data_IF_405867247371
#
_entry.id   IF_405867247371
#
_cell.length_a   1.000
_cell.length_b   1.000
_cell.length_c   1.000
_cell.angle_alpha   90.00
_cell.angle_beta   90.00
_cell.angle_gamma   90.00
#
_symmetry.space_group_name_H-M   'P 1'
#
loop_
_entity.id
_entity.type
_entity.pdbx_description
1 polymer ?
#
# COMPACT_ATOMS: atom_id res chain seq x y z
N UNK A 1 -57.21 -15.65 37.80
CA UNK A 1 -56.78 -17.18 36.40
C UNK A 1 -55.25 -16.94 35.94
N UNK A 2 -54.19 -16.48 36.85
CA UNK A 2 -52.83 -16.24 36.42
C UNK A 2 -51.73 -16.99 37.71
N UNK A 3 -52.35 -17.98 38.15
CA UNK A 3 -51.57 -18.99 38.93
C UNK A 3 -51.00 -19.99 38.63
N UNK A 4 -51.68 -20.97 37.32
CA UNK A 4 -50.95 -21.98 36.59
C UNK A 4 -50.82 -21.64 35.63
N UNK A 5 -50.25 -20.42 34.98
CA UNK A 5 -49.78 -20.39 34.14
C UNK A 5 -47.97 -20.23 34.27
N UNK A 6 -47.72 -19.99 35.33
CA UNK A 6 -45.94 -19.91 35.99
C UNK A 6 -45.57 -21.19 36.10
N UNK A 7 -46.05 -22.86 36.15
CA UNK A 7 -45.64 -23.49 36.21
C UNK A 7 -45.59 -24.51 35.41
N UNK A 8 -45.88 -24.43 33.29
CA UNK A 8 -45.42 -24.57 32.54
C UNK A 8 -44.78 -24.27 31.55
N UNK A 9 -43.70 -22.52 32.50
CA UNK A 9 -42.99 -21.97 31.85
C UNK A 9 -41.57 -22.69 32.68
N UNK A 10 -41.27 -23.61 33.99
CA UNK A 10 -40.29 -23.90 34.71
C UNK A 10 -39.79 -25.71 33.87
N UNK A 11 -40.17 -25.99 33.33
CA UNK A 11 -40.80 -27.07 32.68
C UNK A 11 -40.02 -27.66 31.18
N UNK A 12 -40.38 -26.19 30.46
CA UNK A 12 -39.61 -26.29 29.06
C UNK A 12 -38.02 -25.55 29.42
N UNK A 13 -37.49 -25.16 30.50
CA UNK A 13 -36.03 -24.21 30.76
C UNK A 13 -35.03 -25.89 30.97
N UNK A 14 -35.38 -26.89 30.97
CA UNK A 14 -34.69 -28.23 31.88
C UNK A 14 -34.71 -29.02 30.15
N UNK A 15 -34.58 -28.93 29.03
CA UNK A 15 -34.16 -30.39 28.07
C UNK A 15 -33.54 -29.39 26.65
N UNK A 16 -32.74 -28.70 27.24
CA UNK A 16 -32.07 -27.98 26.50
C UNK A 16 -30.32 -28.07 27.41
N UNK A 17 -29.86 -29.06 28.29
CA UNK A 17 -28.77 -29.28 28.55
C UNK A 17 -28.09 -30.59 28.46
N UNK A 18 -27.38 -30.14 27.23
CA UNK A 18 -26.97 -31.70 26.57
C UNK A 18 -26.52 -32.41 25.59
N UNK A 19 -26.45 -30.90 24.38
CA UNK A 19 -25.63 -30.81 23.61
C UNK A 19 -24.36 -30.10 23.36
N UNK A 20 -23.44 -31.12 23.87
CA UNK A 20 -22.20 -30.54 23.69
C UNK A 20 -21.58 -30.86 22.06
N UNK A 21 -21.94 -29.85 21.31
CA UNK A 21 -21.29 -29.95 19.76
C UNK A 21 -20.31 -29.48 19.92
N UNK A 22 -19.83 -31.21 19.65
CA UNK A 22 -18.23 -31.18 18.88
C UNK A 22 -17.83 -30.29 18.04
N UNK A 23 -17.37 -29.03 18.35
CA UNK A 23 -16.58 -28.42 17.83
C UNK A 23 -16.00 -29.46 16.44
N UNK A 24 -15.89 -29.97 15.92
CA UNK A 24 -14.91 -31.00 14.86
C UNK A 24 -14.23 -29.90 14.56
N UNK A 25 -13.06 -29.59 14.64
CA UNK A 25 -11.78 -28.66 13.80
C UNK A 25 -12.07 -29.85 12.11
N UNK A 26 -12.19 -29.43 11.48
CA UNK A 26 -11.95 -29.92 10.28
C UNK A 26 -10.73 -30.15 10.17
N UNK A 27 -10.17 -31.43 10.11
CA UNK A 27 -8.49 -31.62 9.98
C UNK A 27 -8.02 -30.91 8.87
N UNK A 28 -6.55 -30.76 8.90
CA UNK A 28 -5.96 -30.31 7.77
C UNK A 28 -6.32 -30.18 6.31
N UNK A 29 -5.95 -31.69 6.49
CA UNK A 29 -6.76 -32.50 5.12
C UNK A 29 -7.92 -31.84 4.59
N UNK A 30 -8.85 -31.87 5.55
CA UNK A 30 -10.23 -31.90 5.05
C UNK A 30 -10.26 -30.76 4.47
N UNK A 31 -9.64 -29.56 5.35
CA UNK A 31 -9.99 -28.19 4.67
C UNK A 31 -9.36 -27.73 3.78
N UNK A 32 -7.68 -28.57 3.26
CA UNK A 32 -7.12 -28.19 1.95
C UNK A 32 -8.26 -29.07 1.03
N UNK A 33 -9.22 -30.44 1.09
CA UNK A 33 -9.85 -30.53 0.06
C UNK A 33 -11.14 -29.76 -0.54
N UNK A 34 -11.95 -29.30 0.28
CA UNK A 34 -12.90 -28.20 0.56
C UNK A 34 -12.17 -27.17 -0.43
N UNK A 35 -11.18 -26.45 -0.19
CA UNK A 35 -10.45 -25.32 -0.63
C UNK A 35 -10.40 -25.89 -1.98
N UNK A 36 -9.79 -26.99 -2.21
CA UNK A 36 -9.85 -27.47 -3.56
C UNK A 36 -10.98 -27.63 -4.65
N UNK A 37 -11.84 -28.13 -3.86
CA UNK A 37 -13.26 -28.38 -4.29
C UNK A 37 -14.01 -26.81 -4.81
N UNK A 38 -14.07 -26.05 -4.31
CA UNK A 38 -14.38 -24.55 -3.85
C UNK A 38 -13.25 -23.37 -5.30
N UNK A 39 -12.10 -24.07 -5.36
CA UNK A 39 -11.56 -23.33 -6.58
C UNK A 39 -12.00 -23.93 -7.38
N UNK A 40 -11.77 -25.09 -7.83
CA UNK A 40 -12.47 -25.74 -9.12
C UNK A 40 -13.72 -25.33 -9.32
N UNK A 41 -15.01 -25.22 -8.95
CA UNK A 41 -16.20 -25.00 -8.99
C UNK A 41 -15.90 -23.32 -9.20
N UNK A 42 -15.34 -22.62 -8.51
CA UNK A 42 -15.41 -21.00 -9.12
C UNK A 42 -14.72 -20.78 -10.34
N UNK A 43 -13.73 -22.00 -10.54
CA UNK A 43 -13.09 -21.27 -11.97
C UNK A 43 -14.54 -21.76 -13.39
N UNK A 44 -14.76 -23.09 -12.66
CA UNK A 44 -15.96 -23.23 -13.71
C UNK A 44 -17.03 -22.62 -14.07
N UNK A 45 -17.24 -21.98 -12.75
CA UNK A 45 -18.03 -20.41 -13.08
C UNK A 45 -17.41 -19.09 -13.61
N UNK A 46 -16.24 -18.77 -12.93
CA UNK A 46 -15.74 -17.97 -14.16
C UNK A 46 -15.66 -18.28 -15.77
N UNK A 47 -15.33 -19.25 -15.89
CA UNK A 47 -15.27 -19.63 -17.33
C UNK A 47 -16.45 -19.59 -18.05
N UNK A 48 -17.75 -20.03 -17.52
CA UNK A 48 -19.12 -19.92 -17.73
C UNK A 48 -18.91 -18.80 -18.12
N UNK A 49 -19.60 -17.43 -16.99
CA UNK A 49 -19.73 -16.53 -17.04
C UNK A 49 -19.21 -15.73 -18.02
N UNK A 50 -17.66 -16.06 -18.32
CA UNK A 50 -16.94 -15.02 -19.51
C UNK A 50 -17.24 -15.44 -20.65
N UNK A 51 -17.92 -16.97 -21.26
CA UNK A 51 -18.27 -17.08 -22.57
C UNK A 51 -19.73 -16.53 -22.76
N UNK A 52 -20.53 -16.28 -21.58
CA UNK A 52 -21.65 -15.74 -21.75
C UNK A 52 -21.33 -14.21 -21.63
N UNK A 53 -20.47 -13.68 -21.46
CA UNK A 53 -19.86 -12.08 -21.33
C UNK A 53 -19.74 -11.71 -22.81
N UNK A 54 -18.90 -12.94 -23.53
CA UNK A 54 -18.29 -12.95 -24.86
C UNK A 54 -19.08 -12.67 -25.70
N UNK A 55 -20.58 -13.68 -26.03
CA UNK A 55 -21.39 -13.49 -26.41
C UNK A 55 -22.87 -12.61 -26.62
N UNK A 56 -22.68 -12.14 -25.30
CA UNK A 56 -23.55 -10.60 -24.93
C UNK A 56 -23.31 -9.55 -25.37
N UNK A 57 -21.62 -9.56 -25.16
CA UNK A 57 -20.82 -8.27 -26.03
C UNK A 57 -21.76 -7.76 -27.60
N UNK A 58 -21.32 -9.09 -28.43
CA UNK A 58 -21.41 -8.39 -29.61
C UNK A 58 -23.02 -8.01 -29.99
N UNK A 59 -24.24 -7.85 -28.91
CA UNK A 59 -25.35 -7.56 -29.83
C UNK A 59 -25.64 -6.69 -28.51
N UNK A 60 -25.40 -5.18 -28.04
CA UNK A 60 -25.81 -4.62 -27.04
C UNK A 60 -26.47 -3.30 -27.97
N UNK A 61 -27.89 -3.44 -28.12
CA UNK A 61 -29.08 -3.27 -28.66
C UNK A 61 -29.80 -2.46 -27.63
N UNK A 62 -30.61 -2.91 -26.35
CA UNK A 62 -31.18 -3.19 -25.69
C UNK A 62 -31.32 -2.79 -24.13
N UNK A 63 -31.95 -2.59 -23.00
CA UNK A 63 -31.47 -2.37 -21.81
C UNK A 63 -31.94 -3.73 -21.42
N UNK A 64 -32.41 -4.86 -21.95
CA UNK A 64 -32.47 -5.70 -21.44
C UNK A 64 -31.54 -7.06 -21.93
N UNK A 65 -30.56 -6.66 -23.04
CA UNK A 65 -29.07 -7.07 -23.01
C UNK A 65 -28.14 -6.42 -22.14
N UNK A 66 -28.17 -5.01 -22.02
CA UNK A 66 -27.13 -4.61 -20.81
C UNK A 66 -27.09 -4.67 -19.32
N UNK A 67 -28.24 -5.15 -19.13
CA UNK A 67 -29.13 -6.01 -17.58
C UNK A 67 -28.64 -7.47 -17.99
N UNK A 68 -28.54 -8.18 -19.01
CA UNK A 68 -27.96 -9.30 -18.92
C UNK A 68 -26.34 -9.49 -18.92
N UNK A 69 -25.45 -8.22 -19.72
CA UNK A 69 -24.29 -8.08 -19.67
C UNK A 69 -23.47 -7.56 -18.18
N UNK A 70 -24.20 -6.91 -17.22
CA UNK A 70 -24.18 -6.69 -15.88
C UNK A 70 -24.54 -8.34 -15.20
N UNK A 71 -25.35 -8.55 -15.29
CA UNK A 71 -25.54 -10.26 -14.52
C UNK A 71 -24.14 -10.98 -14.64
N UNK A 72 -23.40 -11.16 -16.12
CA UNK A 72 -22.66 -11.85 -16.53
C UNK A 72 -21.53 -11.06 -15.53
N UNK A 73 -20.83 -9.66 -16.09
CA UNK A 73 -20.33 -9.32 -14.73
C UNK A 73 -20.11 -9.53 -13.51
N UNK A 74 -20.69 -9.02 -13.14
CA UNK A 74 -21.47 -9.69 -11.63
C UNK A 74 -21.30 -10.83 -11.38
N UNK A 75 -21.72 -11.87 -11.57
CA UNK A 75 -21.60 -13.33 -11.43
C UNK A 75 -19.85 -13.76 -11.45
N UNK A 76 -19.70 -13.09 -12.24
CA UNK A 76 -18.01 -13.05 -12.48
C UNK A 76 -17.27 -12.45 -11.57
N UNK A 77 -17.66 -11.45 -11.25
CA UNK A 77 -16.88 -10.79 -9.99
C UNK A 77 -16.98 -11.34 -8.84
N UNK A 78 -18.09 -12.04 -8.38
CA UNK A 78 -18.74 -12.61 -7.16
C UNK A 78 -17.59 -14.05 -7.26
N UNK A 79 -17.72 -14.43 -8.17
CA UNK A 79 -16.56 -15.93 -8.78
C UNK A 79 -15.53 -15.47 -8.02
N UNK A 80 -14.99 -14.43 -8.53
CA UNK A 80 -13.61 -14.08 -8.99
C UNK A 80 -13.02 -14.09 -7.22
N UNK A 81 -14.26 -12.85 -6.67
CA UNK A 81 -13.95 -12.35 -5.13
C UNK A 81 -14.17 -14.34 -4.19
N UNK A 82 -15.11 -14.50 -4.71
CA UNK A 82 -15.11 -16.48 -4.09
C UNK A 82 -13.22 -16.86 -3.72
N UNK A 83 -13.07 -16.83 -5.22
CA UNK A 83 -11.66 -17.65 -5.02
C UNK A 83 -10.78 -16.67 -4.74
N UNK A 84 -10.95 -15.64 -4.53
CA UNK A 84 -9.43 -14.64 -3.65
C UNK A 84 -9.71 -14.74 -2.22
N UNK A 85 -11.25 -14.78 -1.54
CA UNK A 85 -11.37 -15.11 -0.38
C UNK A 85 -10.44 -16.51 -0.16
N UNK A 86 -10.95 -17.78 -0.77
CA UNK A 86 -9.95 -19.02 -0.27
C UNK A 86 -8.67 -18.31 -0.21
N UNK A 87 -8.08 -18.03 -1.17
CA UNK A 87 -6.65 -17.55 -1.46
C UNK A 87 -6.20 -16.94 0.35
N UNK A 88 -7.20 -16.01 0.41
CA UNK A 88 -6.46 -14.94 1.40
C UNK A 88 -6.77 -16.17 2.86
N UNK A 89 -7.42 -16.87 2.77
CA UNK A 89 -8.19 -18.05 4.26
C UNK A 89 -6.42 -18.80 4.10
N UNK A 90 -6.20 -19.46 3.26
CA UNK A 90 -5.01 -19.92 2.43
C UNK A 90 -3.88 -19.27 3.34
N UNK A 91 -3.52 -17.72 3.17
CA UNK A 91 -2.35 -17.54 3.29
C UNK A 91 -2.86 -17.17 4.92
N UNK A 92 -3.70 -16.55 5.51
CA UNK A 92 -3.34 -16.21 6.78
C UNK A 92 -3.55 -17.32 7.55
N UNK A 93 -3.76 -18.62 7.06
CA UNK A 93 -3.72 -20.02 8.00
C UNK A 93 -1.95 -20.41 7.86
N UNK A 94 -1.31 -19.60 6.92
CA UNK A 94 0.35 -20.26 6.24
C UNK A 94 1.03 -19.09 6.90
N UNK A 95 0.54 -17.94 7.26
CA UNK A 95 1.07 -16.69 8.22
C UNK A 95 1.17 -17.29 9.72
N UNK A 96 -0.11 -17.77 9.98
CA UNK A 96 0.08 -17.83 11.31
C UNK A 96 1.07 -18.86 11.57
N UNK A 97 1.09 -19.88 11.04
CA UNK A 97 2.41 -21.66 11.09
C UNK A 97 3.21 -20.54 11.03
N UNK A 98 3.71 -19.90 10.54
CA UNK A 98 5.25 -18.96 10.28
C UNK A 98 5.72 -18.28 11.38
N UNK A 99 4.29 -17.20 11.81
CA UNK A 99 4.67 -16.35 13.10
C UNK A 99 5.01 -17.40 14.15
N UNK A 100 3.82 -18.79 14.58
CA UNK A 100 4.55 -19.68 15.48
C UNK A 100 5.93 -20.17 15.07
N UNK A 101 6.29 -20.56 14.02
CA UNK A 101 8.09 -20.94 13.95
C UNK A 101 8.91 -19.99 13.97
N UNK A 102 8.22 -18.82 13.79
CA UNK A 102 9.18 -17.49 13.66
C UNK A 102 9.50 -17.12 15.51
N UNK A 103 8.46 -17.64 16.36
CA UNK A 103 8.39 -17.50 17.76
C UNK A 103 9.16 -18.49 18.55
N UNK A 104 8.72 -19.88 17.98
CA UNK A 104 9.86 -20.42 18.20
C UNK A 104 11.30 -20.11 18.15
N UNK A 105 11.83 -19.57 16.81
CA UNK A 105 13.39 -19.52 16.56
C UNK A 105 14.08 -18.86 17.30
N UNK A 106 12.97 -17.77 17.75
CA UNK A 106 13.32 -16.37 18.93
C UNK A 106 13.37 -16.95 20.00
N UNK A 107 12.80 -18.10 20.67
CA UNK A 107 12.95 -18.53 22.02
C UNK A 107 13.83 -19.72 21.85
N UNK A 108 14.32 -20.02 21.07
CA UNK A 108 15.36 -21.66 21.02
C UNK A 108 16.92 -20.38 20.81
N UNK A 109 17.00 -18.82 20.12
CA UNK A 109 18.03 -18.60 19.96
C UNK A 109 18.38 -17.65 21.66
N UNK A 110 17.29 -17.55 22.33
CA UNK A 110 17.54 -17.17 23.83
C UNK A 110 17.94 -18.26 24.42
N UNK A 111 17.35 -19.10 24.41
CA UNK A 111 17.90 -19.91 25.81
C UNK A 111 19.00 -20.61 25.27
N UNK A 112 19.43 -20.46 23.86
CA UNK A 112 21.41 -20.58 23.29
C UNK A 112 22.34 -19.44 24.03
N UNK A 113 21.79 -18.44 23.73
CA UNK A 113 21.90 -17.13 24.44
C UNK A 113 22.34 -17.18 26.32
N UNK A 114 21.44 -17.78 26.86
CA UNK A 114 21.04 -18.28 28.47
C UNK A 114 22.52 -19.15 28.50
N UNK A 115 22.19 -20.17 28.02
CA UNK A 115 23.29 -21.41 28.15
C UNK A 115 24.59 -21.04 27.60
N UNK A 116 25.10 -20.42 26.39
CA UNK A 116 26.41 -19.78 26.21
C UNK A 116 26.50 -18.60 27.33
N UNK A 117 25.97 -18.14 27.78
CA UNK A 117 26.06 -16.99 28.71
C UNK A 117 26.67 -17.72 30.66
N UNK A 118 25.98 -18.97 30.41
CA UNK A 118 26.16 -19.78 31.53
C UNK A 118 27.95 -20.84 31.14
N UNK A 119 27.92 -21.23 29.76
CA UNK A 119 28.98 -21.41 30.20
C UNK A 119 30.32 -20.79 30.39
N UNK A 120 30.24 -19.43 29.35
CA UNK A 120 31.22 -18.46 29.57
C UNK A 120 31.40 -18.21 31.30
N UNK A 121 30.44 -18.06 32.14
CA UNK A 121 30.55 -17.92 33.41
C UNK A 121 31.66 -19.29 34.31
N UNK A 122 31.18 -20.40 33.70
CA UNK A 122 31.60 -21.53 34.37
C UNK A 122 33.17 -21.49 33.46
N UNK A 123 33.02 -21.24 32.43
CA UNK A 123 34.85 -20.90 32.34
C UNK A 123 36.08 -19.88 32.51
N UNK A 124 35.03 -18.95 32.99
CA UNK A 124 35.81 -17.82 33.70
C UNK A 124 35.78 -17.99 35.46
N UNK A 125 35.12 -18.97 36.01
CA UNK A 125 35.24 -19.41 37.31
C UNK A 125 36.63 -20.71 37.37
N UNK A 126 36.28 -21.45 36.14
CA UNK A 126 37.55 -22.78 36.38
C UNK A 126 38.81 -21.58 36.23
N UNK A 127 38.88 -20.41 35.03
CA UNK A 127 40.21 -19.90 34.70
C UNK A 127 40.46 -18.88 36.35
N UNK A 128 39.78 -18.55 36.76
CA UNK A 128 40.05 -17.96 38.41
C UNK A 128 40.91 -18.92 39.45
N UNK A 129 41.36 -20.32 38.91
CA UNK A 129 42.12 -20.91 39.44
C UNK A 129 43.74 -20.84 39.21
N UNK A 130 44.48 -20.05 39.71
CA UNK A 130 45.87 -20.32 38.86
C UNK A 130 46.80 -21.62 38.94
N UNK A 131 46.95 -21.60 37.47
CA UNK A 131 47.88 -22.64 36.81
C UNK A 131 48.78 -23.10 38.19
N UNK A 132 49.63 -22.50 38.97
CA UNK A 132 50.51 -22.77 39.78
C UNK A 132 49.48 -23.29 41.16
N UNK A 133 48.86 -23.39 41.68
CA UNK A 133 47.79 -23.24 42.53
C UNK A 133 47.45 -25.09 42.58
N UNK A 134 46.70 -25.37 41.21
CA UNK A 134 46.71 -26.86 40.75
C UNK A 134 47.39 -27.85 40.77
N UNK A 135 48.68 -27.33 40.23
CA UNK A 135 50.14 -28.34 40.23
C UNK A 135 50.23 -28.44 41.52
N UNK A 136 50.21 -27.20 42.88
CA UNK A 136 50.67 -27.46 43.88
C UNK A 136 49.53 -28.66 44.41
N UNK A 137 48.38 -28.62 44.29
CA UNK A 137 47.33 -29.20 45.22
C UNK A 137 47.30 -30.32 44.89
N UNK A 138 47.21 -31.07 43.02
CA UNK A 138 47.05 -32.42 43.04
C UNK A 138 48.10 -33.13 42.90
N UNK A 139 47.58 -34.70 43.47
CA UNK A 139 49.01 -35.73 43.35
C UNK A 139 49.46 -36.21 42.24
N UNK A 140 48.24 -35.99 41.02
CA UNK A 140 48.59 -36.99 40.12
C UNK A 140 48.55 -36.12 38.55
N UNK A 141 49.54 -36.32 37.78
CA UNK A 141 49.47 -36.11 36.67
C UNK A 141 48.60 -36.15 35.64
N UNK A 142 47.91 -37.54 35.82
CA UNK A 142 46.55 -37.65 35.27
C UNK A 142 45.75 -36.87 35.64
N UNK A 143 44.99 -36.42 35.83
CA UNK A 143 43.67 -35.64 36.37
C UNK A 143 44.51 -34.01 35.93
N UNK A 144 45.22 -33.45 35.68
CA UNK A 144 45.53 -32.37 35.18
C UNK A 144 45.68 -32.65 32.93
N UNK A 145 45.54 -33.71 32.96
CA UNK A 145 45.58 -34.45 31.79
C UNK A 145 44.00 -34.44 31.16
N UNK A 146 43.18 -34.75 31.91
CA UNK A 146 41.80 -35.23 32.23
C UNK A 146 41.19 -33.41 31.85
N UNK A 147 41.35 -32.62 32.89
CA UNK A 147 40.76 -31.18 32.56
C UNK A 147 41.23 -30.33 31.86
N UNK A 148 42.48 -30.46 30.92
CA UNK A 148 43.03 -30.05 29.36
C UNK A 148 41.87 -30.46 28.30
N UNK A 149 41.74 -31.90 28.63
CA UNK A 149 40.31 -32.18 27.17
C UNK A 149 39.42 -31.74 27.68
N UNK A 150 38.72 -31.41 28.87
CA UNK A 150 37.40 -31.21 29.18
C UNK A 150 37.66 -29.22 29.30
N UNK A 151 38.80 -29.13 29.06
CA UNK A 151 38.89 -27.68 28.74
C UNK A 151 38.60 -27.79 26.83
N UNK A 152 39.10 -28.24 26.45
CA UNK A 152 39.16 -28.33 24.63
C UNK A 152 37.36 -28.75 24.49
N UNK A 153 36.79 -29.48 24.89
CA UNK A 153 35.83 -30.21 25.08
C UNK A 153 34.64 -28.86 24.91
N UNK A 154 34.59 -27.90 26.36
CA UNK A 154 34.09 -26.61 26.23
C UNK A 154 34.22 -25.83 25.59
N UNK A 155 35.62 -25.46 24.69
CA UNK A 155 35.80 -24.89 23.76
C UNK A 155 35.31 -25.12 22.18
N UNK A 156 34.97 -26.18 22.29
CA UNK A 156 34.44 -26.69 20.81
C UNK A 156 32.71 -26.65 21.19
N UNK A 157 32.12 -26.85 22.31
CA UNK A 157 30.62 -26.77 22.79
C UNK A 157 30.66 -24.99 22.54
N UNK A 158 31.02 -24.07 23.23
CA UNK A 158 30.87 -22.60 23.04
C UNK A 158 30.94 -22.54 21.37
N UNK A 159 31.75 -23.03 20.82
CA UNK A 159 31.91 -22.72 19.28
C UNK A 159 30.87 -23.05 18.44
N UNK A 160 30.34 -24.34 18.83
CA UNK A 160 29.32 -25.47 18.26
C UNK A 160 28.39 -24.26 18.63
N UNK A 161 27.76 -24.04 19.60
CA UNK A 161 26.57 -23.18 20.60
C UNK A 161 26.17 -21.90 19.91
N UNK A 162 27.38 -21.26 19.86
CA UNK A 162 27.74 -19.62 18.62
C UNK A 162 27.49 -19.98 17.56
N UNK A 163 27.88 -20.92 16.65
CA UNK A 163 27.78 -21.52 14.79
C UNK A 163 25.99 -21.54 15.18
N UNK A 164 25.52 -22.30 16.08
CA UNK A 164 23.88 -22.79 15.97
C UNK A 164 23.29 -21.20 16.22
N UNK A 165 23.50 -20.46 17.25
CA UNK A 165 22.61 -19.45 17.25
C UNK A 165 22.91 -18.34 15.97
N UNK A 166 24.06 -18.31 15.84
CA UNK A 166 24.77 -17.53 14.12
C UNK A 166 23.33 -17.91 13.13
N UNK A 167 23.53 -19.43 12.67
CA UNK A 167 22.66 -20.40 11.47
C UNK A 167 21.20 -19.93 11.95
N UNK A 168 20.28 -19.96 13.14
CA UNK A 168 19.06 -19.56 13.85
C UNK A 168 18.93 -18.39 13.44
N UNK A 169 19.75 -17.31 13.82
CA UNK A 169 19.76 -16.07 13.88
C UNK A 169 18.95 -15.51 12.04
N UNK A 170 20.16 -16.05 11.32
CA UNK A 170 20.15 -15.79 9.67
C UNK A 170 18.89 -16.84 9.60
N UNK A 171 18.54 -17.82 10.13
CA UNK A 171 17.11 -18.71 9.06
C UNK A 171 16.29 -17.28 9.75
N UNK A 172 16.05 -17.02 10.89
CA UNK A 172 14.86 -16.10 11.89
C UNK A 172 14.70 -14.39 10.35
N UNK A 173 15.97 -14.65 10.04
CA UNK A 173 16.18 -13.15 9.64
C UNK A 173 15.28 -13.52 8.22
N UNK A 174 15.67 -14.35 7.40
CA UNK A 174 14.96 -15.08 6.14
C UNK A 174 13.25 -15.16 6.37
N UNK A 175 13.05 -16.24 7.63
CA UNK A 175 11.81 -16.47 7.59
C UNK A 175 11.15 -14.69 8.24
N UNK A 176 11.36 -13.87 8.64
CA UNK A 176 10.83 -12.95 8.86
C UNK A 176 10.48 -12.14 7.48
N UNK A 177 11.60 -11.71 6.42
CA UNK A 177 11.37 -11.35 5.09
C UNK A 177 10.14 -12.20 4.49
N UNK A 178 10.63 -13.44 4.64
CA UNK A 178 9.32 -14.57 3.58
C UNK A 178 7.59 -14.23 4.29
N UNK A 179 7.79 -14.16 5.39
CA UNK A 179 6.10 -13.77 6.20
C UNK A 179 5.94 -12.17 5.83
N UNK A 180 7.02 -11.38 5.53
CA UNK A 180 6.43 -9.84 5.24
C UNK A 180 6.30 -9.99 3.33
N UNK A 181 7.00 -10.39 2.75
CA UNK A 181 5.84 -10.70 1.37
C UNK A 181 4.89 -11.74 1.30
N UNK A 182 4.69 -12.80 2.11
CA UNK A 182 3.16 -13.12 2.36
C UNK A 182 2.05 -12.29 2.98
N UNK A 183 2.43 -11.00 3.62
CA UNK A 183 1.51 -10.27 4.70
C UNK A 183 1.07 -9.39 3.41
N UNK A 184 1.94 -8.89 2.23
CA UNK A 184 1.98 -8.06 1.34
C UNK A 184 1.55 -8.57 0.15
N UNK A 185 1.42 -9.71 -0.13
CA UNK A 185 0.72 -10.90 -1.01
C UNK A 185 -0.82 -10.38 -0.93
N UNK A 186 -1.05 -11.59 0.76
CA UNK A 186 -2.77 -11.21 1.73
C UNK A 186 -3.20 -9.70 1.34
N UNK A 187 -2.42 -8.78 1.59
CA UNK A 187 -2.88 -7.31 1.54
C UNK A 187 -3.20 -7.06 0.01
N UNK A 188 -2.74 -6.91 -0.82
CA UNK A 188 -3.04 -7.14 -2.13
C UNK A 188 -4.29 -8.04 -2.99
N UNK A 189 -3.88 -8.95 -2.42
CA UNK A 189 -5.31 -9.98 -2.67
C UNK A 189 -6.54 -9.20 -2.01
N UNK A 190 -6.69 -9.07 -0.63
CA UNK A 190 -7.58 -8.27 0.11
C UNK A 190 -8.42 -6.89 -0.21
N UNK A 191 -6.93 -6.05 -1.30
CA UNK A 191 -7.88 -4.88 -1.78
C UNK A 191 -7.85 -4.67 -3.00
N UNK A 192 -7.88 -5.91 -4.07
CA UNK A 192 -8.13 -6.21 -5.12
C UNK A 192 -9.63 -6.77 -5.21
N UNK A 193 -10.11 -7.63 -4.10
CA UNK A 193 -10.96 -8.31 -3.92
C UNK A 193 -12.02 -6.82 -3.19
N UNK A 194 -11.61 -6.41 -2.75
CA UNK A 194 -12.45 -4.94 -1.93
C UNK A 194 -12.90 -3.78 -3.38
N UNK A 195 -12.33 -3.85 -4.03
CA UNK A 195 -12.15 -3.13 -5.28
C UNK A 195 -13.41 -3.95 -6.32
N UNK A 196 -13.18 -4.91 -6.07
CA UNK A 196 -14.50 -6.01 -7.30
C UNK A 196 -15.63 -6.05 -6.73
N UNK A 197 -15.57 -6.18 -5.17
CA UNK A 197 -16.84 -5.73 -4.20
C UNK A 197 -17.63 -4.60 -4.62
N UNK A 198 -17.21 -3.71 -4.69
CA UNK A 198 -17.59 -2.40 -4.85
C UNK A 198 -17.75 -2.04 -6.45
N UNK A 199 -17.56 -2.66 -7.09
CA UNK A 199 -17.59 -2.82 -8.66
C UNK A 199 -18.62 -3.89 -8.85
N UNK A 200 -19.27 -4.62 -7.89
CA UNK A 200 -20.23 -5.31 -7.79
C UNK A 200 -21.46 -4.94 -7.57
N UNK A 201 -21.49 -3.31 -6.14
CA UNK A 201 -22.50 -3.09 -5.76
C UNK A 201 -22.91 -1.43 -6.80
N UNK A 202 -21.78 -1.51 -7.19
CA UNK A 202 -22.03 -0.41 -8.70
C UNK A 202 -22.91 -0.95 -9.54
N UNK A 203 -22.45 -2.51 -10.14
CA UNK A 203 -23.29 -3.13 -11.44
C UNK A 203 -24.76 -3.27 -11.11
N UNK A 204 -24.51 -3.94 -9.56
CA UNK A 204 -26.13 -4.82 -8.91
C UNK A 204 -26.76 -3.20 -9.44
N UNK A 205 -26.55 -2.38 -8.42
CA UNK A 205 -27.55 -0.71 -8.70
C UNK A 205 -27.84 -0.65 -9.99
N UNK A 206 -27.05 -0.38 -11.28
CA UNK A 206 -27.29 -0.20 -12.13
C UNK A 206 -28.14 -1.31 -13.19
N UNK A 207 -27.90 -2.31 -12.92
CA UNK A 207 -28.80 -3.96 -13.37
C UNK A 207 -30.40 -3.71 -13.05
N UNK A 208 -30.50 -3.15 -11.62
CA UNK A 208 -31.71 -2.86 -11.35
C UNK A 208 -31.93 -1.69 -11.60
N UNK A 209 -31.34 -0.31 -12.17
CA UNK A 209 -31.75 0.80 -12.48
C UNK A 209 -32.57 0.22 -14.03
N UNK A 210 -31.41 -0.52 -14.43
CA UNK A 210 -32.10 -0.74 -16.24
C UNK A 210 -33.46 -1.80 -16.20
N UNK A 211 -33.97 -2.60 -15.28
CA UNK A 211 -34.66 -3.71 -15.30
C UNK A 211 -36.10 -2.80 -14.91
N UNK A 212 -35.77 -1.83 -13.88
CA UNK A 212 -36.73 -1.25 -14.10
C UNK A 212 -37.20 0.13 -14.95
N UNK A 213 -36.60 0.54 -15.46
CA UNK A 213 -36.85 1.79 -16.71
C UNK A 213 -37.52 0.69 -17.90
N UNK A 214 -37.01 -0.87 -18.16
CA UNK A 214 -37.50 -1.64 -19.38
C UNK A 214 -39.13 -1.66 -18.99
N UNK A 215 -39.24 -2.31 -17.51
CA UNK A 215 -40.00 -2.65 -17.11
C UNK A 215 -41.49 -1.37 -17.03
N UNK A 216 -41.01 -0.41 -16.70
CA UNK A 216 -41.99 0.60 -16.59
C UNK A 216 -41.74 1.74 -18.05
N UNK A 217 -40.93 1.14 -18.69
CA UNK A 217 -40.85 1.75 -19.91
C UNK A 217 -40.98 3.73 -19.57
N UNK A 218 -40.31 4.09 -18.25
CA UNK A 218 -40.35 5.16 -17.72
C UNK A 218 -39.24 6.31 -19.00
N UNK A 219 -37.87 5.29 -19.58
CA UNK A 219 -37.01 6.20 -20.32
C UNK A 219 -36.83 5.16 -21.61
N UNK A 220 -36.51 5.70 -22.72
CA UNK A 220 -36.52 4.79 -24.08
C UNK A 220 -34.78 4.72 -23.70
N UNK A 221 -34.06 3.87 -24.58
CA UNK A 221 -32.90 3.48 -24.73
C UNK A 221 -31.73 5.00 -25.06
N UNK A 222 -32.43 5.48 -26.10
CA UNK A 222 -31.76 7.35 -25.92
C UNK A 222 -31.86 7.76 -25.33
N UNK A 223 -32.83 8.07 -23.74
CA UNK A 223 -32.48 8.78 -22.85
C UNK A 223 -31.63 8.59 -22.02
N UNK A 224 -31.48 7.06 -21.73
CA UNK A 224 -30.34 6.60 -20.61
C UNK A 224 -28.96 6.68 -21.22
N UNK A 225 -28.81 6.83 -22.44
CA UNK A 225 -27.25 7.08 -23.46
C UNK A 225 -27.36 8.55 -23.15
N UNK A 226 -28.23 9.52 -22.81
CA UNK A 226 -28.45 10.94 -22.87
C UNK A 226 -28.11 11.18 -21.42
N UNK A 227 -28.48 10.40 -20.22
CA UNK A 227 -28.23 10.59 -18.84
C UNK A 227 -26.62 10.09 -18.65
N UNK A 228 -26.22 9.24 -18.90
CA UNK A 228 -24.80 8.62 -18.87
C UNK A 228 -23.85 9.54 -19.49
N UNK A 229 -24.15 10.15 -21.06
CA UNK A 229 -23.16 11.25 -21.44
C UNK A 229 -23.55 12.39 -20.56
N UNK A 230 -24.66 12.94 -19.71
CA UNK A 230 -24.81 13.77 -18.90
C UNK A 230 -23.49 13.96 -17.68
N UNK A 231 -23.76 12.53 -17.04
CA UNK A 231 -22.66 12.04 -16.16
C UNK A 231 -21.54 12.15 -16.30
N UNK A 232 -20.96 11.74 -17.50
CA UNK A 232 -20.00 11.81 -18.38
C UNK A 232 -19.14 12.97 -17.93
N UNK A 233 -19.82 14.27 -18.52
CA UNK A 233 -19.70 15.25 -18.97
C UNK A 233 -19.83 16.56 -17.31
N UNK A 234 -20.60 15.81 -16.46
CA UNK A 234 -20.52 16.38 -14.82
C UNK A 234 -19.10 15.82 -14.32
N UNK A 235 -18.78 14.25 -14.42
CA UNK A 235 -17.62 13.88 -14.13
C UNK A 235 -16.21 14.45 -14.91
N UNK A 236 -16.51 14.95 -16.08
CA UNK A 236 -15.42 15.84 -16.87
C UNK A 236 -15.07 17.25 -16.07
N UNK A 237 -16.38 17.57 -15.58
CA UNK A 237 -16.67 19.11 -14.76
C UNK A 237 -16.24 19.44 -13.70
N UNK A 238 -16.31 17.86 -12.80
CA UNK A 238 -15.76 18.01 -11.37
C UNK A 238 -14.52 17.34 -11.43
N UNK A 239 -14.07 16.75 -12.39
CA UNK A 239 -12.73 16.70 -12.59
C UNK A 239 -11.93 17.71 -13.16
N UNK A 240 -12.87 19.08 -13.71
CA UNK A 240 -11.91 20.28 -13.88
C UNK A 240 -12.21 20.91 -12.72
N UNK A 241 -12.80 21.14 -12.31
CA UNK A 241 -13.19 21.81 -11.00
C UNK A 241 -12.00 21.10 -9.93
N UNK A 242 -11.73 20.49 -9.77
CA UNK A 242 -10.18 19.24 -8.81
C UNK A 242 -9.65 20.00 -9.50
N UNK A 243 -9.34 20.30 -10.62
CA UNK A 243 -8.71 21.00 -11.75
C UNK A 243 -7.78 22.57 -11.35
N UNK A 244 -9.10 23.68 -10.60
CA UNK A 244 -8.65 24.64 -10.17
C UNK A 244 -8.32 25.28 -11.72
N UNK A 245 -9.50 26.56 -11.14
CA UNK A 245 -9.24 27.59 -12.35
C UNK A 245 -7.87 28.53 -12.67
N UNK A 246 -7.88 28.76 -14.31
CA UNK A 246 -6.92 29.40 -14.95
C UNK A 246 -5.16 28.68 -14.46
N UNK A 247 -4.85 28.75 -13.28
CA UNK A 247 -3.67 28.30 -12.65
C UNK A 247 -3.36 26.93 -13.43
N UNK A 248 -4.27 25.63 -13.44
CA UNK A 248 -4.18 24.38 -12.93
C UNK A 248 -4.69 23.54 -14.11
N UNK A 249 -3.93 22.51 -13.71
CA UNK A 249 -3.64 21.08 -15.01
C UNK A 249 -5.27 20.30 -15.34
N UNK A 250 -6.00 21.07 -16.60
CA UNK A 250 -7.03 20.16 -16.68
C UNK A 250 -6.80 18.58 -16.88
N UNK A 251 -7.99 18.12 -16.11
CA UNK A 251 -7.69 16.44 -16.20
C UNK A 251 -7.36 15.39 -17.30
N UNK A 252 -8.04 16.10 -18.22
CA UNK A 252 -7.48 15.75 -19.41
C UNK A 252 -6.18 15.13 -20.01
N UNK A 253 -5.52 17.00 -19.84
CA UNK A 253 -4.22 17.04 -19.60
C UNK A 253 -3.17 16.20 -18.69
N UNK A 254 -3.46 16.11 -17.20
CA UNK A 254 -3.16 15.43 -16.30
C UNK A 254 -3.26 14.07 -16.03
N UNK A 255 -4.24 13.27 -17.14
CA UNK A 255 -4.38 11.87 -17.37
C UNK A 255 -3.55 11.83 -18.31
N UNK A 256 -3.22 12.30 -19.20
CA UNK A 256 -1.87 12.25 -20.09
C UNK A 256 -0.49 12.10 -19.89
N UNK A 257 -0.39 13.03 -18.89
CA UNK A 257 1.14 12.97 -18.11
C UNK A 257 0.74 11.54 -17.15
N UNK A 258 -0.21 11.85 -16.56
CA UNK A 258 0.24 11.04 -15.32
C UNK A 258 0.32 9.17 -16.41
N UNK A 259 -0.23 8.66 -17.45
CA UNK A 259 -0.13 7.63 -18.16
C UNK A 259 1.58 7.64 -19.27
N UNK A 260 1.82 8.72 -19.56
CA UNK A 260 2.99 9.34 -20.05
C UNK A 260 4.24 8.86 -18.45
N UNK A 261 4.23 9.15 -17.62
CA UNK A 261 4.78 8.84 -16.45
C UNK A 261 4.59 7.21 -16.22
N UNK A 262 3.49 6.89 -16.32
CA UNK A 262 3.44 5.41 -16.11
C UNK A 262 3.73 4.93 -16.74
N UNK A 263 3.97 5.08 -18.21
CA UNK A 263 4.85 4.16 -19.20
C UNK A 263 6.10 3.74 -19.01
N UNK A 264 7.02 5.01 -18.34
CA UNK A 264 8.09 4.55 -18.11
C UNK A 264 8.75 4.45 -16.80
N UNK A 265 8.12 4.53 -15.96
CA UNK A 265 7.89 4.00 -14.05
C UNK A 265 7.19 2.78 -13.80
N UNK A 266 6.24 2.02 -14.16
CA UNK A 266 5.29 1.07 -14.12
C UNK A 266 4.02 2.00 -12.65
N UNK A 267 4.24 2.85 -12.45
CA UNK A 267 3.55 3.90 -11.61
C UNK A 267 2.08 3.71 -12.06
N UNK A 268 0.76 3.14 -11.17
CA UNK A 268 -0.21 3.52 -12.06
C UNK A 268 -0.46 4.98 -12.26
N UNK A 269 -1.43 5.31 -13.63
CA UNK A 269 -1.99 7.05 -13.46
C UNK A 269 -2.51 7.63 -12.39
N UNK A 270 -3.49 6.52 -11.79
CA UNK A 270 -4.50 7.35 -10.88
C UNK A 270 -3.16 7.36 -9.76
N UNK A 271 -3.13 6.41 -9.46
CA UNK A 271 -1.83 7.05 -8.32
C UNK A 271 -1.42 8.24 -8.09
N UNK A 272 -0.54 8.03 -9.40
CA UNK A 272 0.20 9.70 -9.69
C UNK A 272 -0.91 10.90 -9.55
N UNK A 273 -2.30 10.73 -10.07
CA UNK A 273 -3.02 11.96 -10.12
C UNK A 273 -3.64 11.75 -8.77
N UNK A 274 -3.63 10.89 -7.71
CA UNK A 274 -4.18 11.18 -6.58
C UNK A 274 -2.77 11.79 -5.87
N UNK A 275 -1.74 11.13 -5.30
CA UNK A 275 -0.35 11.95 -5.07
C UNK A 275 -0.49 13.50 -5.33
N UNK A 276 -0.65 14.12 -7.20
CA UNK A 276 -0.58 15.58 -7.47
C UNK A 276 -1.79 16.04 -6.81
N UNK A 277 -2.96 15.29 -6.80
CA UNK A 277 -4.19 15.80 -6.14
C UNK A 277 -3.72 16.24 -4.61
N UNK A 278 -3.36 15.37 -4.17
CA UNK A 278 -3.26 15.34 -2.25
C UNK A 278 -2.27 16.92 -1.96
N UNK A 279 -1.40 17.13 -3.24
CA UNK A 279 -0.06 18.04 -2.69
C UNK A 279 -0.14 19.25 -3.24
N UNK A 280 -0.83 19.45 -4.16
CA UNK A 280 -1.54 20.75 -4.74
C UNK A 280 -2.47 20.61 -5.57
N UNK A 281 -3.72 19.78 -5.42
CA UNK A 281 -5.04 20.04 -5.89
C UNK A 281 -4.42 19.98 -7.63
N UNK A 282 -3.65 18.95 -8.12
CA UNK A 282 -3.44 19.38 -9.83
C UNK A 282 -2.63 20.40 -10.01
N UNK A 283 -1.88 21.13 -9.65
CA UNK A 283 -1.24 22.43 -9.84
C UNK A 283 -2.19 23.51 -9.43
N UNK A 284 -3.60 23.34 -8.37
CA UNK A 284 -4.14 24.75 -8.47
C UNK A 284 -3.38 25.68 -7.06
N UNK A 285 -2.91 24.74 -6.74
CA UNK A 285 -2.43 25.21 -5.17
C UNK A 285 -0.74 25.09 -4.95
N UNK A 286 -0.15 25.86 -6.04
CA UNK A 286 1.31 25.70 -5.74
C UNK A 286 2.51 26.51 -4.85
N UNK A 287 1.68 27.08 -4.12
CA UNK A 287 2.22 28.01 -3.00
C UNK A 287 1.76 29.36 -3.00
N UNK A 288 1.97 29.90 -1.75
CA UNK A 288 1.83 31.86 -1.99
C UNK A 288 3.61 32.16 -1.44
N UNK A 289 4.26 31.80 -1.11
CA UNK A 289 5.41 32.20 -0.58
C UNK A 289 6.60 32.50 -1.67
N UNK A 290 7.34 33.91 -1.15
CA UNK A 290 8.49 34.72 -1.80
C UNK A 290 9.50 34.30 -0.55
N UNK A 291 11.04 33.60 -1.35
CA UNK A 291 12.04 33.68 -0.61
C UNK A 291 12.43 35.26 -0.85
N UNK A 292 13.19 35.87 0.14
CA UNK A 292 13.13 37.26 0.55
C UNK A 292 14.97 37.80 1.26
N UNK A 293 15.13 36.36 1.97
CA UNK A 293 16.71 36.70 2.18
C UNK A 293 17.32 35.04 1.91
N UNK A 294 18.29 34.86 0.93
CA UNK A 294 19.04 33.61 0.55
C UNK A 294 20.39 33.35 1.71
N UNK A 295 20.42 34.05 2.31
CA UNK A 295 21.57 33.76 3.06
C UNK A 295 20.65 32.72 4.06
N UNK A 296 20.17 33.44 5.20
CA UNK A 296 18.90 32.76 6.29
C UNK A 296 17.85 31.56 5.41
N UNK A 297 17.25 32.04 4.68
CA UNK A 297 16.17 31.12 4.16
C UNK A 297 14.99 31.78 4.19
N UNK A 298 15.07 32.93 4.44
CA UNK A 298 13.80 33.61 5.09
C UNK A 298 12.91 34.24 3.85
N UNK A 299 12.13 34.14 3.92
CA UNK A 299 10.20 34.32 3.25
C UNK A 299 9.40 34.98 3.31
N UNK A 300 8.46 36.05 2.60
CA UNK A 300 7.19 36.18 3.41
C UNK A 300 6.48 35.38 2.71
N UNK A 301 5.11 35.75 2.79
CA UNK A 301 3.67 35.31 2.23
C UNK A 301 2.95 36.61 0.77
N UNK A 302 3.13 36.07 -0.09
CA UNK A 302 2.85 37.17 -1.16
C UNK A 302 1.17 37.71 -0.77
N UNK A 303 0.21 37.60 -0.22
CA UNK A 303 -1.20 38.11 -0.14
C UNK A 303 -1.08 38.95 1.32
N UNK A 304 -0.34 38.00 2.69
CA UNK A 304 -0.54 38.41 3.65
C UNK A 304 0.95 39.71 4.41
N UNK A 305 1.82 39.18 3.67
CA UNK A 305 3.18 40.01 4.10
C UNK A 305 3.05 39.16 5.44
N UNK A 306 3.03 38.01 5.69
CA UNK A 306 3.88 37.08 6.59
C UNK A 306 4.84 36.78 6.65
N UNK A 307 6.05 36.99 7.40
CA UNK A 307 7.76 36.72 7.22
C UNK A 307 7.48 35.47 8.08
N UNK A 308 8.48 34.68 7.41
CA UNK A 308 8.54 32.87 7.78
C UNK A 308 9.92 32.99 7.83
N UNK A 309 10.80 32.93 9.07
CA UNK A 309 12.28 32.72 9.37
C UNK A 309 12.60 31.37 8.49
N UNK A 310 11.40 30.30 8.48
CA UNK A 310 12.00 28.87 8.12
C UNK A 310 10.90 28.78 6.58
N UNK A 311 11.16 29.65 5.62
CA UNK A 311 10.38 29.51 4.52
C UNK A 311 11.05 28.52 3.56
N UNK A 312 12.76 28.14 3.83
CA UNK A 312 13.34 27.44 3.43
C UNK A 312 14.30 27.07 4.08
N UNK A 313 15.39 26.24 3.93
CA UNK A 313 16.46 25.60 4.90
C UNK A 313 17.78 25.47 4.39
N UNK A 314 17.78 27.03 4.69
CA UNK A 314 19.30 27.24 4.58
C UNK A 314 20.24 26.61 5.21
N UNK A 315 21.56 25.97 3.99
CA UNK A 315 21.81 26.30 3.00
C UNK A 315 21.29 25.22 1.59
N UNK A 316 20.62 23.95 2.55
CA UNK A 316 20.25 23.01 1.96
C UNK A 316 19.30 23.43 1.11
N UNK A 317 18.18 23.92 1.11
CA UNK A 317 17.32 23.94 -0.35
C UNK A 317 17.51 25.19 -0.80
N UNK A 318 17.87 26.44 0.16
CA UNK A 318 18.16 27.44 -1.15
C UNK A 318 19.07 27.65 -2.25
N UNK A 319 20.02 27.06 -1.85
CA UNK A 319 21.44 26.97 -3.02
C UNK A 319 20.88 25.95 -4.21
N UNK A 320 20.47 24.83 -4.17
CA UNK A 320 19.62 24.07 -4.81
C UNK A 320 18.57 25.11 -5.76
N UNK A 321 17.54 25.88 -4.96
CA UNK A 321 16.96 26.78 -5.68
C UNK A 321 17.14 27.80 -6.51
N UNK A 322 18.25 28.23 -6.00
CA UNK A 322 18.78 29.34 -6.77
C UNK A 322 19.38 28.81 -8.33
N UNK A 323 20.38 27.63 -7.76
CA UNK A 323 20.57 27.14 -9.34
C UNK A 323 19.81 26.67 -10.12
N UNK A 324 18.70 26.59 -9.60
CA UNK A 324 17.65 25.74 -10.57
C UNK A 324 16.55 27.13 -11.16
N UNK A 325 16.90 28.19 -10.45
CA UNK A 325 16.14 28.98 -11.03
C UNK A 325 17.11 30.14 -12.01
N UNK A 326 18.38 30.34 -11.56
CA UNK A 326 19.06 30.49 -12.51
C UNK A 326 19.18 30.00 -13.79
N UNK A 327 19.41 28.76 -13.93
CA UNK A 327 19.01 27.67 -15.18
C UNK A 327 18.52 27.97 -16.00
N UNK A 328 16.80 27.41 -15.57
CA UNK A 328 15.67 27.89 -15.70
C UNK A 328 15.29 29.37 -16.54
N UNK A 329 16.16 30.27 -15.78
CA UNK A 329 15.83 31.83 -16.49
C UNK A 329 14.91 32.59 -15.99
N UNK A 330 14.20 31.96 -14.44
CA UNK A 330 12.92 32.04 -13.51
C UNK A 330 13.74 33.39 -12.26
N UNK A 331 13.33 34.67 -12.10
CA UNK A 331 13.92 34.77 -10.47
C UNK A 331 13.51 34.51 -9.45
N UNK A 332 14.43 33.67 -8.86
CA UNK A 332 14.15 33.15 -7.69
C UNK A 332 13.70 34.41 -6.54
N UNK A 333 13.62 35.35 -6.29
CA UNK A 333 13.00 36.47 -5.37
C UNK A 333 11.18 36.62 -5.66
N UNK A 334 10.96 36.09 -7.00
CA UNK A 334 9.45 36.42 -7.26
C UNK A 334 9.11 35.03 -7.91
N UNK A 335 9.30 34.19 -7.36
CA UNK A 335 9.16 32.82 -8.17
C UNK A 335 8.38 32.40 -6.67
N UNK A 336 7.14 31.95 -6.64
CA UNK A 336 6.20 31.47 -5.91
C UNK A 336 6.71 29.57 -5.61
N UNK A 337 6.75 29.89 -4.38
CA UNK A 337 7.26 28.61 -3.45
C UNK A 337 6.17 28.65 -2.35
N UNK A 338 6.06 27.05 -1.70
CA UNK A 338 4.91 26.52 -0.41
C UNK A 338 5.40 27.68 0.75
N UNK A 339 4.26 27.85 1.58
CA UNK A 339 4.97 28.25 2.68
C UNK A 339 5.08 27.27 3.58
N UNK A 340 5.71 27.90 5.00
CA UNK A 340 5.47 26.59 6.12
C UNK A 340 4.57 26.47 6.76
N UNK A 341 3.83 25.43 7.06
CA UNK A 341 2.93 24.90 7.91
C UNK A 341 2.84 24.88 9.38
N UNK A 342 2.49 26.37 9.66
CA UNK A 342 2.63 26.76 11.19
C UNK A 342 2.47 26.08 12.06
N UNK A 343 1.46 25.20 12.08
CA UNK A 343 1.41 24.02 13.58
C UNK A 343 2.23 22.78 13.53
N UNK A 344 2.77 22.32 12.38
CA UNK A 344 4.08 21.44 12.31
C UNK A 344 5.43 21.21 12.35
N UNK A 345 5.69 23.27 12.35
CA UNK A 345 7.01 23.68 12.50
C UNK A 345 7.88 23.22 11.46
N UNK A 346 7.27 22.67 10.31
CA UNK A 346 8.31 22.20 9.17
C UNK A 346 8.94 23.36 8.07
N UNK A 347 9.72 23.18 7.40
CA UNK A 347 9.93 24.32 6.34
C UNK A 347 8.97 24.60 5.21
N UNK A 348 9.05 25.57 4.56
CA UNK A 348 8.22 25.52 3.15
C UNK A 348 9.10 25.51 1.95
N UNK A 349 8.83 25.95 1.10
CA UNK A 349 10.22 25.93 -0.13
C UNK A 349 9.79 24.93 -0.75
N UNK A 350 8.37 24.38 -1.36
CA UNK A 350 7.99 23.55 -2.21
C UNK A 350 8.00 24.25 -3.76
N UNK A 351 8.56 23.40 -4.73
CA UNK A 351 7.85 24.13 -5.74
C UNK A 351 6.94 23.30 -6.56
N UNK A 352 6.23 23.90 -7.45
CA UNK A 352 5.43 23.61 -8.79
C UNK A 352 4.38 22.72 -8.17
N UNK A 353 3.91 21.81 -9.31
CA UNK A 353 2.82 20.58 -8.63
C UNK A 353 2.94 19.56 -7.51
N UNK A 354 4.40 19.08 -8.58
CA UNK A 354 4.65 17.94 -7.64
C UNK A 354 4.83 18.25 -6.40
N UNK A 355 5.08 19.65 -5.39
CA UNK A 355 5.53 20.15 -4.36
C UNK A 355 6.64 19.49 -3.50
N UNK A 356 7.64 19.48 -4.79
CA UNK A 356 8.99 19.53 -4.33
C UNK A 356 9.96 20.06 -4.22
N UNK A 357 10.81 19.91 -2.73
CA UNK A 357 11.76 21.03 -2.36
C UNK A 357 12.92 21.15 -3.42
N UNK A 358 13.71 21.85 -3.01
CA UNK A 358 14.61 22.15 -4.61
C UNK A 358 16.05 21.00 -4.34
N UNK A 359 16.03 20.84 -3.27
CA UNK A 359 17.39 19.04 -2.89
C UNK A 359 16.73 17.98 -3.71
N UNK A 360 15.24 17.69 -3.62
CA UNK A 360 14.84 16.76 -4.03
C UNK A 360 14.71 17.11 -5.10
N UNK A 361 14.35 17.86 -5.91
CA UNK A 361 14.21 18.05 -7.19
C UNK A 361 15.31 18.32 -8.20
N UNK A 362 16.75 18.31 -7.16
CA UNK A 362 18.50 17.92 -8.00
C UNK A 362 18.12 16.60 -8.33
N UNK A 363 18.05 15.35 -7.36
CA UNK A 363 18.15 14.15 -7.18
C UNK A 363 17.79 13.46 -8.43
N UNK A 364 16.40 14.26 -9.53
CA UNK A 364 15.95 13.97 -10.66
C UNK A 364 16.60 14.74 -12.08
N UNK A 365 17.12 15.49 -11.62
CA UNK A 365 17.71 16.80 -12.57
C UNK A 365 18.24 16.12 -13.91
N UNK A 366 19.21 15.15 -13.77
CA UNK A 366 19.77 14.27 -15.06
C UNK A 366 18.60 13.23 -15.38
N UNK A 367 18.31 12.89 -14.43
CA UNK A 367 16.96 11.33 -14.90
C UNK A 367 15.57 11.97 -15.84
N UNK A 368 15.45 13.15 -15.52
CA UNK A 368 13.85 13.73 -15.94
C UNK A 368 15.10 14.14 -17.10
N UNK A 369 16.50 15.19 -17.49
CA UNK A 369 16.24 15.52 -18.90
C UNK A 369 17.02 14.02 -19.82
N UNK A 370 17.41 13.14 -19.09
CA UNK A 370 17.41 11.91 -19.90
C UNK A 370 16.38 11.47 -20.67
N UNK A 371 14.95 11.31 -19.63
CA UNK A 371 13.60 10.86 -20.15
C UNK A 371 12.68 11.70 -20.93
N UNK A 372 13.22 13.10 -20.55
CA UNK A 372 12.10 14.25 -21.70
C UNK A 372 13.08 14.65 -22.80
N UNK A 373 14.36 15.13 -22.55
CA UNK A 373 15.03 15.52 -23.54
C UNK A 373 14.76 17.18 -23.61
N UNK A 374 15.01 17.40 -22.73
CA UNK A 374 15.40 18.81 -22.23
C UNK A 374 14.97 19.03 -20.70
N UNK A 375 15.65 20.29 -20.37
CA UNK A 375 16.39 21.00 -19.04
C UNK A 375 14.62 21.52 -18.49
N UNK A 376 14.18 19.90 -17.50
CA UNK A 376 13.28 19.81 -16.14
C UNK A 376 13.09 21.07 -15.42
N UNK A 377 11.79 21.37 -15.86
CA UNK A 377 10.94 22.22 -15.05
C UNK A 377 10.24 21.94 -13.46
N UNK A 378 9.99 22.37 -12.67
CA UNK A 378 9.62 22.17 -11.50
C UNK A 378 8.09 22.81 -11.57
N UNK A 379 8.09 23.60 -12.11
CA UNK A 379 6.82 24.40 -12.71
C UNK A 379 5.96 23.86 -14.17
N UNK A 380 7.00 23.20 -15.22
CA UNK A 380 6.34 22.59 -15.73
C UNK A 380 5.64 21.12 -15.58
N UNK A 381 4.19 21.40 -15.50
CA UNK A 381 3.60 20.14 -15.55
C UNK A 381 3.92 18.52 -15.36
N UNK A 382 4.18 18.44 -17.05
CA UNK A 382 4.71 17.33 -17.43
C UNK A 382 5.95 17.07 -16.53
N UNK A 383 6.66 17.65 -16.59
CA UNK A 383 8.29 17.43 -15.78
C UNK A 383 7.93 17.06 -14.11
N UNK A 384 6.67 17.64 -13.82
CA UNK A 384 5.92 17.55 -12.38
C UNK A 384 6.08 16.09 -12.16
N UNK A 385 5.29 15.89 -13.02
CA UNK A 385 4.66 14.17 -13.12
C UNK A 385 5.00 13.21 -13.27
N UNK A 386 6.31 13.68 -14.13
CA UNK A 386 7.73 12.49 -14.41
C UNK A 386 7.94 12.38 -13.20
N UNK A 387 8.59 13.29 -12.73
CA UNK A 387 9.32 13.37 -11.39
C UNK A 387 8.47 12.80 -10.18
N UNK A 388 7.84 13.17 -10.13
CA UNK A 388 6.36 12.47 -8.97
C UNK A 388 6.44 10.90 -9.25
N UNK A 389 6.22 10.59 -10.63
CA UNK A 389 6.33 9.44 -10.95
C UNK A 389 7.45 8.32 -10.70
N UNK A 390 8.64 9.14 -11.46
CA UNK A 390 9.97 8.59 -10.80
C UNK A 390 10.14 8.11 -9.43
N UNK A 391 9.51 9.25 -8.32
CA UNK A 391 9.93 9.21 -6.86
C UNK A 391 9.38 8.24 -6.40
N UNK A 392 8.05 7.90 -6.87
CA UNK A 392 7.36 6.96 -6.34
C UNK A 392 7.85 5.39 -7.08
N UNK A 393 8.40 5.38 -7.91
CA UNK A 393 8.92 3.99 -8.27
C UNK A 393 10.00 3.87 -7.20
N UNK A 394 10.92 5.24 -7.10
CA UNK A 394 12.46 4.49 -6.21
C UNK A 394 11.48 4.01 -4.96
N UNK A 395 10.51 4.52 -4.23
CA UNK A 395 9.76 4.30 -3.16
C UNK A 395 9.10 2.82 -3.28
N UNK A 396 8.78 1.97 -4.14
CA UNK A 396 8.51 1.03 -4.93
C UNK A 396 7.15 0.85 -5.03
N UNK A 397 6.57 1.81 -5.77
CA UNK A 397 5.08 1.66 -6.03
C UNK A 397 5.06 1.37 -7.98
N UNK A 398 6.13 1.19 -8.29
CA UNK A 398 6.48 1.06 -10.28
C UNK A 398 5.82 -0.69 -10.60
N UNK A 399 5.35 -1.44 -9.36
CA UNK A 399 4.48 -2.66 -9.98
C UNK A 399 3.15 -2.29 -10.05
N UNK A 400 2.72 -1.37 -9.02
CA UNK A 400 1.13 -0.95 -9.39
C UNK A 400 0.41 -2.33 -8.31
N UNK A 401 1.40 -2.25 -7.42
CA UNK A 401 0.53 -3.56 -5.86
C UNK A 401 0.28 -2.61 -5.18
N UNK A 402 -1.42 -3.00 -4.46
CA UNK A 402 -1.57 -2.07 -3.01
C UNK A 402 -0.76 -2.18 -2.10
N UNK A 403 0.06 -2.86 -1.43
CA UNK A 403 1.08 -2.89 -0.81
C UNK A 403 2.31 -2.02 -1.05
N UNK A 404 2.55 -2.10 -2.29
CA UNK A 404 3.46 -1.15 -2.75
C UNK A 404 3.55 0.07 -2.25
N UNK A 405 2.15 0.33 -3.30
CA UNK A 405 1.59 1.92 -3.39
C UNK A 405 1.36 2.72 -2.08
N UNK A 406 0.76 2.03 -1.22
CA UNK A 406 0.67 2.71 0.32
C UNK A 406 1.94 2.79 0.95
N UNK A 407 2.71 1.58 0.84
CA UNK A 407 4.25 2.21 1.67
C UNK A 407 4.74 3.38 1.09
N UNK A 408 4.60 3.52 -0.96
CA UNK A 408 5.55 4.56 -1.19
C UNK A 408 5.30 5.76 -0.64
N UNK A 409 3.54 5.96 -1.00
CA UNK A 409 2.87 7.11 -0.46
C UNK A 409 3.32 7.42 1.31
N UNK A 410 3.54 6.47 2.17
CA UNK A 410 3.56 7.40 3.70
C UNK A 410 5.23 7.35 3.45
N UNK A 411 6.39 6.69 2.68
CA UNK A 411 7.39 7.22 2.83
C UNK A 411 7.89 8.78 1.59
N UNK A 412 6.84 9.14 0.87
CA UNK A 412 6.84 10.06 0.25
C UNK A 412 6.47 11.63 1.29
N UNK A 413 5.40 11.12 2.37
CA UNK A 413 4.98 11.94 3.12
C UNK A 413 6.14 11.88 4.25
N UNK A 414 7.20 11.31 4.19
CA UNK A 414 8.66 11.26 5.27
C UNK A 414 8.23 10.36 6.14
N UNK A 415 6.95 9.50 6.10
CA UNK A 415 6.82 8.39 7.17
C UNK A 415 7.34 6.96 6.72
N UNK A 416 7.55 6.14 7.77
CA UNK A 416 8.02 4.50 6.73
C UNK A 416 6.06 3.80 7.04
N UNK A 417 6.03 2.71 6.35
CA UNK A 417 5.40 1.48 6.72
C UNK A 417 4.22 1.88 5.70
N UNK A 418 2.85 0.94 6.61
CA UNK A 418 1.80 1.07 5.28
C UNK A 418 0.55 1.21 5.85
N UNK A 419 0.64 2.20 6.96
CA UNK A 419 -0.54 2.28 8.17
C UNK A 419 -0.76 4.12 8.10
N UNK A 420 0.42 5.29 7.49
CA UNK A 420 0.05 6.45 7.70
C UNK A 420 -1.04 7.39 7.18
N UNK A 421 -1.52 8.20 7.70
CA UNK A 421 -3.18 8.96 7.62
C UNK A 421 -2.94 9.40 5.72
N UNK A 422 -1.47 10.23 5.73
CA UNK A 422 -1.37 10.22 4.23
C UNK A 422 -1.66 9.81 3.09
N UNK A 423 -1.11 8.29 3.41
CA UNK A 423 -1.13 7.11 2.47
C UNK A 423 -2.87 6.75 1.97
N UNK A 424 -3.17 6.32 3.41
CA UNK A 424 -4.69 5.89 3.41
C UNK A 424 -5.41 7.01 2.49
N UNK A 425 -5.18 8.20 2.71
CA UNK A 425 -6.14 9.67 1.97
C UNK A 425 -5.36 9.48 0.55
N UNK A 426 -4.27 8.93 -0.07
CA UNK A 426 -4.26 8.89 -0.79
C UNK A 426 -4.33 7.71 -1.73
N UNK A 427 -4.47 6.64 -1.11
CA UNK A 427 -5.11 5.42 -1.59
C UNK A 427 -6.89 5.16 -1.74
N UNK A 428 -7.54 6.34 -1.07
CA UNK A 428 -8.51 6.40 -1.26
C UNK A 428 -8.78 7.49 -2.35
N UNK A 429 -8.27 8.48 -2.46
CA UNK A 429 -8.04 9.68 -3.63
C UNK A 429 -8.19 8.49 -5.13
N UNK A 430 -7.68 7.82 -5.09
CA UNK A 430 -6.57 6.82 -5.99
C UNK A 430 -7.69 5.88 -6.48
N UNK A 431 -8.75 5.33 -5.78
CA UNK A 431 -9.87 4.81 -5.57
C UNK A 431 -11.03 5.79 -6.46
N UNK A 432 -10.89 6.62 -5.91
CA UNK A 432 -11.89 7.19 -6.44
C UNK A 432 -11.65 8.24 -7.99
N UNK A 433 -10.15 8.64 -8.44
CA UNK A 433 -10.18 8.84 -9.68
C UNK A 433 -10.23 7.47 -10.87
N UNK A 434 -9.71 6.45 -9.91
CA UNK A 434 -9.79 5.64 -10.92
C UNK A 434 -11.50 5.01 -11.53
N UNK A 435 -12.00 5.26 -10.63
CA UNK A 435 -14.13 4.68 -10.43
C UNK A 435 -14.06 6.12 -12.13
N UNK A 436 -13.68 7.08 -11.67
CA UNK A 436 -13.88 8.25 -12.69
C UNK A 436 -13.35 7.85 -14.38
N UNK A 437 -11.91 7.38 -14.02
CA UNK A 437 -11.12 6.92 -15.47
C UNK A 437 -11.97 5.97 -15.90
N UNK A 438 -12.30 4.71 -15.12
CA UNK A 438 -13.09 3.63 -15.75
C UNK A 438 -14.56 3.66 -16.28
N UNK A 439 -14.92 5.13 -15.73
CA UNK A 439 -16.60 5.08 -16.04
C UNK A 439 -16.47 6.29 -17.44
N UNK A 440 -15.41 7.22 -17.86
CA UNK A 440 -15.07 7.82 -18.98
C UNK A 440 -14.90 6.93 -19.75
N UNK A 441 -13.96 5.60 -19.86
CA UNK A 441 -13.46 5.11 -20.68
C UNK A 441 -14.52 3.94 -21.19
N UNK A 442 -15.45 3.69 -20.16
CA UNK A 442 -16.64 2.82 -20.78
C UNK A 442 -18.21 4.19 -21.18
N UNK A 443 -18.39 5.08 -20.74
CA UNK A 443 -19.23 5.52 -21.35
C UNK A 443 -19.08 7.17 -21.94
N UNK A 444 -17.86 7.43 -21.57
CA UNK A 444 -16.94 8.88 -22.33
C UNK A 444 -17.03 9.27 -23.75
N UNK A 445 -17.00 8.28 -24.39
CA UNK A 445 -16.75 8.08 -26.18
C UNK A 445 -18.19 8.25 -26.42
N UNK A 446 -18.43 9.19 -27.33
CA UNK A 446 -19.64 9.28 -28.08
C UNK A 446 -19.40 8.10 -28.72
N UNK A 447 -20.28 6.86 -28.94
CA UNK A 447 -20.47 6.35 -29.91
C UNK A 447 -21.80 7.01 -30.86
N UNK A 448 -20.63 7.35 -31.63
CA UNK A 448 -21.27 7.94 -33.06
C UNK A 448 -21.55 6.35 -33.96
#
# INVERSE_FOLDING_TARGET
>A
MYKRFFLLIFLIFCLFSGVSGSVFALTEEEQEAEWRAELAQTELDIAKWQGILDSTKANTASLKQEAAVLNAKIQKAKAFIKQKNVAISKLEKDIVQKNVHIKTLEEDIRDGHESLSQILRKTNELDEFSLPEVILANKDISDFWSDLDTFQQVNRSLEDMFNQIRAMKDLTLKEKVALDVQKDKEADIKAAAQIEQKKVEVNEKEKEYLIKINKTQEKTYTQVIADRQAKAAEIRAKLFKLAGGSAAIPFGTALIYAQSASSQTGVSPAFVLAILTQESNLGSNVGKCYLTDAVTGTGVNVNSGKVWSNLMKAPRDVVPFLDITNKLGFNALNTVVSCPIAPTGGYGGAMGPAQFIASTWKIFEDRLRDVLGHDASPWNAQDAFMASAMYLDDLGAGKGTYSGEIRAACRYYGSGGSTCSYGRSVMKLKESIQADIDYLIQYGVSRR
#
